data_IF_244695886969
#
_entry.id   IF_244695886969
#
_cell.length_a   1.000
_cell.length_b   1.000
_cell.length_c   1.000
_cell.angle_alpha   90.00
_cell.angle_beta   90.00
_cell.angle_gamma   90.00
#
_symmetry.space_group_name_H-M   'P 1'
#
loop_
_entity.id
_entity.type
_entity.pdbx_description
1 polymer ?
#
# COMPACT_ATOMS: atom_id res chain seq x y z
N UNK A 1 6.69 -3.71 -7.29
CA UNK A 1 5.97 -4.09 -6.67
C UNK A 1 6.24 -4.49 -5.08
N UNK A 2 5.85 -3.97 -4.28
CA UNK A 2 6.05 -4.22 -2.30
C UNK A 2 5.21 -4.23 -1.85
N UNK A 3 4.68 -5.83 -1.72
CA UNK A 3 3.41 -6.45 -0.71
C UNK A 3 4.14 -6.54 1.11
N UNK A 4 2.95 -6.33 1.36
CA UNK A 4 3.01 -6.85 3.31
C UNK A 4 4.48 -6.91 3.64
N UNK A 5 4.97 -7.73 4.25
CA UNK A 5 5.95 -8.08 4.85
C UNK A 5 7.64 -7.13 4.71
N UNK A 6 7.39 -7.43 3.18
CA UNK A 6 8.65 -7.00 2.35
C UNK A 6 9.18 -5.69 2.72
N UNK A 7 7.73 -4.52 3.50
CA UNK A 7 8.05 -3.47 4.27
C UNK A 7 8.86 -3.44 5.40
N UNK A 8 8.84 -4.48 6.09
CA UNK A 8 9.83 -4.68 7.34
C UNK A 8 11.20 -5.10 7.33
N UNK A 9 11.71 -5.04 5.62
CA UNK A 9 13.16 -5.73 5.33
C UNK A 9 13.89 -4.66 5.74
N UNK A 10 14.74 -5.36 6.18
CA UNK A 10 15.67 -4.41 6.83
C UNK A 10 15.21 -3.22 7.62
N UNK A 11 13.82 -3.55 8.62
CA UNK A 11 13.29 -2.63 9.59
C UNK A 11 14.29 -1.93 10.49
N UNK A 12 15.54 -2.59 11.24
CA UNK A 12 16.45 -2.39 12.00
C UNK A 12 17.52 -1.47 11.36
N UNK A 13 17.68 -1.90 9.99
CA UNK A 13 18.84 -1.44 9.73
C UNK A 13 18.97 0.51 9.73
N UNK A 14 20.23 1.02 10.11
CA UNK A 14 20.45 2.15 10.05
C UNK A 14 20.68 2.97 8.69
N UNK A 15 19.86 2.50 7.89
CA UNK A 15 20.08 2.94 6.28
C UNK A 15 18.74 3.25 5.88
N UNK A 16 18.21 4.18 4.50
CA UNK A 16 17.21 4.41 4.37
C UNK A 16 17.08 4.03 2.57
N UNK A 17 17.81 3.32 2.12
CA UNK A 17 17.90 3.04 0.67
C UNK A 17 16.51 2.16 0.12
N UNK A 18 16.38 0.63 1.33
CA UNK A 18 15.21 0.31 0.68
C UNK A 18 14.21 1.18 1.18
N UNK A 19 14.03 1.94 2.28
CA UNK A 19 12.76 2.22 2.61
C UNK A 19 12.19 3.39 1.70
N UNK A 20 13.00 4.56 1.35
CA UNK A 20 13.14 5.08 -0.49
C UNK A 20 12.52 4.72 -1.19
N UNK A 21 13.36 3.24 -1.66
CA UNK A 21 12.74 2.83 -2.47
C UNK A 21 10.99 2.26 -2.83
N UNK A 22 11.52 1.66 -1.41
CA UNK A 22 9.48 1.08 -0.68
C UNK A 22 8.54 3.12 -1.50
N UNK A 23 9.03 4.09 -1.01
CA UNK A 23 8.30 5.09 -0.56
C UNK A 23 7.51 5.65 0.59
N UNK A 24 7.62 4.19 1.98
CA UNK A 24 7.22 4.94 2.77
C UNK A 24 8.66 4.12 3.95
N UNK A 25 8.47 4.37 5.22
CA UNK A 25 8.79 3.88 5.97
C UNK A 25 8.03 3.44 7.48
N UNK A 26 7.91 1.89 7.60
CA UNK A 26 7.34 1.42 8.47
C UNK A 26 7.73 0.29 9.18
N UNK A 27 8.34 0.27 10.60
CA UNK A 27 8.54 -0.69 11.61
C UNK A 27 7.73 -1.49 12.35
N UNK A 28 6.58 -1.41 12.53
CA UNK A 28 5.30 -2.23 13.13
C UNK A 28 3.94 -2.12 12.59
N UNK A 29 3.29 -3.01 13.10
CA UNK A 29 1.65 -3.36 12.56
C UNK A 29 0.74 -3.07 13.67
N UNK A 30 -0.21 -3.08 13.15
CA UNK A 30 -2.01 -3.27 14.19
C UNK A 30 -1.51 -4.80 14.33
N UNK A 31 -3.35 -5.07 15.21
CA UNK A 31 -3.65 -6.62 15.28
C UNK A 31 -4.17 -6.94 14.00
N UNK A 32 -4.56 -7.38 13.36
CA UNK A 32 -6.03 -8.24 12.27
C UNK A 32 -6.98 -7.90 12.37
N UNK A 33 -7.45 -6.93 11.31
CA UNK A 33 -9.01 -6.44 11.69
C UNK A 33 -9.50 -6.29 10.12
N UNK A 34 -10.74 -5.87 9.80
CA UNK A 34 -11.02 -5.47 8.46
C UNK A 34 -11.27 -3.81 8.46
N UNK A 35 -10.36 -3.24 7.85
CA UNK A 35 -9.80 -2.01 8.08
C UNK A 35 -10.66 -1.01 7.19
N UNK A 36 -11.54 -0.48 7.24
CA UNK A 36 -12.19 0.40 6.23
C UNK A 36 -10.93 1.37 5.75
N UNK A 37 -10.98 1.23 4.08
CA UNK A 37 -10.07 1.89 3.25
C UNK A 37 -10.50 2.73 2.17
N UNK A 38 -10.14 3.79 2.26
CA UNK A 38 -10.49 5.27 1.43
C UNK A 38 -9.69 5.43 0.69
N UNK A 39 -10.30 5.38 -0.54
CA UNK A 39 -9.23 5.86 -1.86
C UNK A 39 -9.61 7.37 -1.74
N UNK A 40 -7.96 8.03 -2.00
CA UNK A 40 -7.45 9.37 -1.79
C UNK A 40 -7.22 9.92 -2.96
N UNK A 41 -6.70 9.71 -4.07
CA UNK A 41 -5.83 9.50 -5.54
C UNK A 41 -7.19 8.97 -6.46
N UNK A 42 -8.46 9.04 -6.37
CA UNK A 42 -9.75 8.63 -7.57
C UNK A 42 -9.46 8.66 -8.56
N UNK A 43 -8.68 9.80 -9.65
CA UNK A 43 -8.28 9.83 -10.68
C UNK A 43 -7.36 8.84 -10.83
N UNK A 44 -6.31 8.48 -10.37
CA UNK A 44 -5.49 7.20 -10.70
C UNK A 44 -5.84 6.15 -10.61
N UNK A 45 -4.95 6.13 -12.20
CA UNK A 45 -5.62 4.31 -12.67
C UNK A 45 -5.99 3.21 -12.19
N UNK A 46 -4.90 3.14 -11.11
CA UNK A 46 -4.80 1.95 -10.33
C UNK A 46 -6.59 1.89 -9.58
N UNK A 47 -6.65 2.84 -8.88
CA UNK A 47 -8.09 3.20 -7.87
C UNK A 47 -9.20 3.17 -9.03
N UNK A 48 -9.30 3.08 -9.63
CA UNK A 48 -10.54 3.22 -11.15
C UNK A 48 -11.45 2.10 -10.68
N UNK A 49 -12.99 2.60 -10.36
CA UNK A 49 -14.16 1.96 -9.78
C UNK A 49 -13.48 1.51 -8.41
N UNK A 50 -12.97 2.06 -7.58
CA UNK A 50 -12.55 1.33 -6.37
C UNK A 50 -13.75 1.55 -5.77
N UNK A 51 -14.43 0.37 -5.10
CA UNK A 51 -15.54 0.81 -3.76
C UNK A 51 -15.04 2.10 -3.06
N UNK A 52 -16.38 2.98 -2.66
CA UNK A 52 -16.73 3.51 -1.34
C UNK A 52 -16.50 3.10 0.06
N UNK A 53 -16.93 2.39 -0.08
CA UNK A 53 -17.41 1.42 1.25
C UNK A 53 -16.76 0.34 1.27
N UNK A 54 -15.19 0.15 0.76
CA UNK A 54 -14.73 -1.14 0.64
C UNK A 54 -13.71 -1.06 2.41
N UNK A 55 -13.74 -2.50 2.65
CA UNK A 55 -12.92 -3.06 3.80
C UNK A 55 -11.82 -4.31 3.48
N UNK A 56 -11.02 -4.06 4.05
CA UNK A 56 -9.56 -4.90 3.76
C UNK A 56 -10.68 -6.13 4.65
N UNK A 57 -9.76 -7.56 3.78
CA UNK A 57 -9.75 -8.77 4.67
C UNK A 57 -9.33 -8.98 5.68
N UNK A 58 -9.60 -9.45 6.91
CA UNK A 58 -8.99 -9.70 8.14
C UNK A 58 -7.29 -9.83 7.75
N UNK A 59 -6.62 -8.40 7.90
CA UNK A 59 -5.07 -8.31 7.83
C UNK A 59 -4.60 -7.55 8.64
N UNK A 60 -3.61 -6.89 8.11
CA UNK A 60 -2.52 -6.49 9.06
C UNK A 60 -2.55 -4.55 8.77
N UNK A 61 -2.76 -3.96 9.66
CA UNK A 61 -2.39 -2.26 9.31
C UNK A 61 -0.86 -2.25 9.42
N UNK A 62 -0.28 -1.61 8.39
CA UNK A 62 1.21 -1.40 8.93
C UNK A 62 1.06 0.03 9.48
N UNK A 63 1.64 0.71 10.54
CA UNK A 63 1.77 2.02 10.87
C UNK A 63 2.92 2.29 10.30
N UNK A 64 2.69 3.25 9.19
CA UNK A 64 3.59 4.48 8.30
C UNK A 64 4.30 5.32 8.74
N UNK A 65 5.61 5.49 9.51
CA UNK A 65 6.02 6.31 10.21
C UNK A 65 6.76 7.82 9.24
N UNK A 66 7.00 7.18 8.39
CA UNK A 66 7.25 8.58 6.37
C UNK A 66 6.92 7.82 6.02
N UNK A 67 6.87 9.03 4.74
CA UNK A 67 6.01 9.54 3.50
C UNK A 67 7.15 9.52 2.79
N UNK A 68 7.89 9.67 1.81
CA UNK A 68 9.15 9.32 1.08
C UNK A 68 8.68 10.49 -0.37
N UNK A 69 9.38 11.57 -0.76
CA UNK A 69 9.02 12.49 -1.33
C UNK A 69 8.40 12.35 -2.78
N UNK A 70 8.72 11.06 -3.14
CA UNK A 70 8.11 10.92 -4.47
C UNK A 70 6.92 10.22 -4.25
N UNK A 71 6.47 9.73 -3.43
CA UNK A 71 5.96 8.34 -2.88
C UNK A 71 4.37 9.80 -3.37
N UNK A 72 3.16 8.89 -3.83
CA UNK A 72 1.73 9.50 -4.11
C UNK A 72 1.06 7.97 -3.15
N UNK A 73 0.30 8.66 -2.20
CA UNK A 73 -0.59 7.77 -1.45
C UNK A 73 -1.96 7.66 -2.31
N UNK A 74 -2.56 6.74 -2.31
CA UNK A 74 -3.70 5.99 -3.43
C UNK A 74 -4.68 6.03 -2.48
N UNK A 75 -4.68 5.51 -1.39
CA UNK A 75 -6.06 4.69 -0.51
C UNK A 75 -5.38 4.95 1.26
N UNK A 76 -5.81 4.98 1.92
CA UNK A 76 -5.39 5.32 3.38
C UNK A 76 -6.36 4.42 3.94
N UNK A 77 -6.19 3.84 5.36
CA UNK A 77 -7.02 3.24 6.30
C UNK A 77 -6.87 3.90 7.79
N UNK A 78 -7.52 4.26 8.29
CA UNK A 78 -7.13 4.28 10.13
C UNK A 78 -7.09 3.62 10.81
N UNK A 79 -5.76 3.87 11.98
CA UNK A 79 -5.61 3.13 13.09
C UNK A 79 -6.72 3.38 13.98
N UNK A 80 -6.66 1.85 14.62
CA UNK A 80 -7.79 1.60 15.41
C UNK A 80 -7.14 1.86 16.78
N UNK A 81 -6.08 1.96 17.08
CA UNK A 81 -5.47 2.35 18.31
C UNK A 81 -4.90 3.94 18.00
N UNK A 82 -4.63 4.31 17.28
CA UNK A 82 -4.32 5.86 17.47
C UNK A 82 -5.18 6.81 16.50
N UNK A 83 -6.35 6.47 15.86
CA UNK A 83 -7.02 7.55 14.94
C UNK A 83 -6.05 7.69 14.08
N UNK A 84 -4.80 7.61 13.44
CA UNK A 84 -4.67 8.25 12.27
C UNK A 84 -4.50 7.80 11.14
N UNK A 85 -4.48 8.22 9.95
CA UNK A 85 -4.56 7.83 8.77
C UNK A 85 -3.27 6.91 8.08
N UNK A 86 -3.19 5.63 7.14
CA UNK A 86 -2.22 5.15 6.94
C UNK A 86 -2.18 4.93 6.04
N UNK A 87 -1.48 5.46 5.09
CA UNK A 87 -1.33 4.35 3.61
C UNK A 87 -1.27 3.16 3.46
N UNK A 88 -2.34 2.95 2.82
CA UNK A 88 -2.44 1.09 2.61
C UNK A 88 -1.96 0.85 1.26
N UNK A 89 -2.17 1.44 0.32
CA UNK A 89 -1.50 1.61 -1.16
C UNK A 89 -1.40 3.07 -1.74
N UNK A 90 -0.19 3.01 -2.41
CA UNK A 90 0.45 3.75 -2.76
C UNK A 90 1.82 3.30 -3.79
N UNK A 91 1.58 4.93 -5.20
CA UNK A 91 3.04 4.51 -5.77
C UNK A 91 4.49 5.00 -5.01
N UNK A 92 5.40 4.96 -6.16
CA UNK A 92 6.60 5.92 -5.55
C UNK A 92 7.39 5.59 -6.70
N UNK A 93 8.17 6.87 -7.08
CA UNK A 93 9.62 6.54 -7.95
C UNK A 93 10.76 7.00 -7.14
N UNK A 94 11.63 6.11 -7.93
CA UNK A 94 12.92 5.42 -7.32
C UNK A 94 14.03 5.55 -8.71
N UNK A 95 14.88 6.83 -8.95
CA UNK A 95 15.14 6.87 -10.36
C UNK A 95 13.91 6.41 -11.67
N UNK A 96 14.62 5.93 -11.97
CA UNK A 96 13.33 5.40 -13.42
C UNK A 96 12.61 4.26 -12.92
N UNK A 97 12.47 4.11 -11.81
CA UNK A 97 12.14 2.60 -11.55
C UNK A 97 10.74 3.43 -10.58
N UNK A 98 9.35 2.76 -11.00
CA UNK A 98 8.05 2.89 -10.78
C UNK A 98 7.77 1.56 -9.70
N UNK A 99 7.39 2.02 -8.75
CA UNK A 99 6.86 1.36 -7.36
C UNK A 99 5.61 1.37 -7.12
N UNK A 100 4.75 0.18 -7.29
CA UNK A 100 3.47 -0.17 -6.31
C UNK A 100 3.52 -0.78 -5.13
N UNK A 101 3.14 0.13 -4.22
CA UNK A 101 3.22 -0.46 -2.77
C UNK A 101 1.71 -1.12 -1.85
N UNK A 102 1.98 -1.86 -1.15
CA UNK A 102 0.64 -2.42 0.01
C UNK A 102 0.85 -2.53 0.88
N UNK A 103 0.26 -2.60 1.92
CA UNK A 103 0.25 -2.91 3.46
C UNK A 103 -0.04 -4.70 3.58
N UNK A 104 -0.97 -4.50 2.84
CA UNK A 104 -2.39 -5.91 2.83
C UNK A 104 -1.66 -6.98 2.43
N UNK A 105 -1.29 -8.10 2.49
CA UNK A 105 -1.41 -9.45 2.55
C UNK A 105 -0.76 -9.80 3.06
N UNK A 106 -1.52 -10.06 4.32
CA UNK A 106 -0.84 -11.23 4.96
C UNK A 106 -2.05 -12.55 5.46
N UNK A 107 -3.17 -12.91 4.44
CA UNK A 107 -4.03 -13.94 4.78
C UNK A 107 -4.08 -14.48 3.36
N UNK A 108 -4.39 -15.84 3.11
CA UNK A 108 -5.24 -16.07 1.84
C UNK A 108 -6.54 -15.36 1.61
N UNK A 109 -7.41 -15.15 2.77
CA UNK A 109 -9.02 -14.02 2.70
C UNK A 109 -8.17 -12.63 1.69
N UNK A 110 -6.72 -12.34 1.96
CA UNK A 110 -6.73 -10.74 1.26
C UNK A 110 -6.38 -10.84 -0.20
N UNK A 111 -5.82 -12.24 -0.71
CA UNK A 111 -5.35 -13.03 -1.80
C UNK A 111 -7.38 -13.51 -3.03
N UNK A 112 -7.96 -14.03 -1.83
CA UNK A 112 -8.67 -13.91 -2.31
C UNK A 112 -9.98 -12.59 -2.35
N UNK A 113 -9.81 -11.69 -2.58
CA UNK A 113 -10.28 -10.38 -2.62
C UNK A 113 -10.57 -9.76 -3.97
N UNK A 114 -11.38 -9.92 -4.55
CA UNK A 114 -11.50 -9.67 -5.84
C UNK A 114 -10.98 -8.25 -5.97
N UNK A 115 -11.54 -7.21 -4.88
CA UNK A 115 -11.64 -5.65 -5.26
C UNK A 115 -9.61 -5.69 -5.06
N UNK A 116 -9.07 -6.16 -3.67
CA UNK A 116 -7.97 -6.29 -3.29
C UNK A 116 -7.03 -6.88 -5.10
N UNK A 117 -7.18 -7.85 -5.81
CA UNK A 117 -6.37 -8.43 -6.70
C UNK A 117 -7.01 -7.49 -8.08
N UNK A 118 -8.17 -6.96 -7.99
CA UNK A 118 -8.52 -5.87 -9.38
C UNK A 118 -7.14 -4.99 -9.19
N UNK A 119 -6.92 -4.28 -7.63
CA UNK A 119 -6.18 -3.29 -6.95
C UNK A 119 -4.60 -3.94 -7.68
N UNK A 120 -4.08 -4.51 -7.03
CA UNK A 120 -3.07 -5.11 -7.11
C UNK A 120 -2.80 -5.40 -8.70
N UNK A 121 -3.47 -6.17 -9.69
CA UNK A 121 -3.10 -6.07 -11.05
C UNK A 121 -2.91 -4.68 -11.59
N UNK A 122 -3.77 -4.05 -11.35
CA UNK A 122 -3.49 -2.41 -12.01
C UNK A 122 -2.29 -1.88 -11.41
N UNK A 123 -1.59 -2.29 -10.36
CA UNK A 123 -0.26 -1.91 -9.53
C UNK A 123 0.78 -2.25 -10.69
N UNK A 124 0.96 -3.87 -10.98
CA UNK A 124 1.42 -4.40 -11.15
C UNK A 124 1.98 -3.40 -13.31
N UNK A 125 0.57 -3.47 -13.45
CA UNK A 125 0.42 -3.47 -14.74
C UNK A 125 1.49 -1.45 -15.24
N UNK A 126 0.61 -0.66 -14.11
CA UNK A 126 1.47 0.64 -14.01
C UNK A 126 2.71 0.93 -13.63
N UNK A 127 3.35 -0.15 -12.48
CA UNK A 127 4.71 -0.42 -12.59
C UNK A 127 5.42 -0.64 -13.31
N UNK A 128 5.05 -1.81 -14.53
CA UNK A 128 5.37 -2.68 -15.26
C UNK A 128 5.50 -1.25 -16.52
N UNK A 129 5.19 -0.16 -16.50
CA UNK A 129 4.99 0.80 -17.71
C UNK A 129 3.72 0.05 -19.19
N UNK A 130 2.85 -0.12 -18.41
CA UNK A 130 1.60 -0.73 -19.36
C UNK A 130 0.65 0.19 -19.58
N UNK A 131 1.01 0.79 -20.65
CA UNK A 131 -0.19 2.25 -21.37
C UNK A 131 -1.20 1.94 -22.19
N UNK A 132 -1.64 0.38 -21.81
CA UNK A 132 -3.26 -0.15 -21.78
C UNK A 132 -3.83 0.38 -20.85
N UNK A 133 -4.84 1.61 -21.51
CA UNK A 133 -5.66 2.71 -20.69
C UNK A 133 -7.08 1.65 -21.24
#
# INVERSE_FOLDING_TARGET
>A
MVIHCAMHTYRAADIDDWRELLGVTSRHHEHQSEYPVKAVAKDHPIMKDFPADYKSAKDELYIIEKIWPNTEVLATSISEKTGKLNPVFWTNRYGKARVFGTTYGHSVATFDDPVFLRTLSRGIQWAAGDKRE
#
